data_IF_874333453543
#
_entry.id   IF_874333453543
#
_cell.length_a   1.000
_cell.length_b   1.000
_cell.length_c   1.000
_cell.angle_alpha   90.00
_cell.angle_beta   90.00
_cell.angle_gamma   90.00
#
_symmetry.space_group_name_H-M   'P 1'
#
loop_
_entity.id
_entity.type
_entity.pdbx_description
1 polymer ?
#
# COMPACT_ATOMS: atom_id res chain seq x y z
N UNK A 1 4.74 11.24 9.20
CA UNK A 1 4.52 9.51 9.34
C UNK A 1 4.70 8.87 8.43
N UNK A 2 5.68 8.13 7.85
CA UNK A 2 5.74 7.14 6.99
C UNK A 2 5.54 5.57 7.23
N UNK A 3 4.63 5.12 6.49
CA UNK A 3 4.62 3.93 6.65
C UNK A 3 4.07 2.87 5.95
N UNK A 4 4.82 1.69 6.02
CA UNK A 4 5.00 0.76 4.95
C UNK A 4 3.89 -0.14 5.65
N UNK A 5 2.98 -0.43 4.64
CA UNK A 5 1.54 -1.24 4.98
C UNK A 5 0.94 -2.37 4.14
N UNK A 6 0.04 -3.11 4.76
CA UNK A 6 -0.41 -4.14 3.64
C UNK A 6 -2.10 -4.15 4.13
N UNK A 7 -2.68 -4.62 3.23
CA UNK A 7 -3.99 -5.15 3.78
C UNK A 7 -4.45 -6.63 3.17
N UNK A 8 -5.27 -7.38 4.32
CA UNK A 8 -5.63 -8.57 3.82
C UNK A 8 -7.46 -8.22 3.63
N UNK A 9 -7.99 -8.89 2.38
CA UNK A 9 -9.66 -8.45 1.58
C UNK A 9 -10.03 -9.96 1.61
N UNK A 10 -11.21 -9.65 1.77
CA UNK A 10 -12.13 -11.04 0.27
C UNK A 10 -12.41 -11.18 -0.82
N UNK A 11 -11.74 -10.44 -1.52
CA UNK A 11 -11.53 -11.02 -3.05
C UNK A 11 -10.71 -9.56 -3.88
N UNK A 12 -10.95 -9.49 -4.79
CA UNK A 12 -9.73 -8.67 -6.30
C UNK A 12 -10.79 -7.12 -6.18
N UNK A 13 -10.23 -6.19 -6.59
CA UNK A 13 -10.97 -4.80 -6.35
C UNK A 13 -12.34 -4.80 -6.80
N UNK A 14 -12.52 -5.20 -8.16
CA UNK A 14 -13.87 -5.26 -8.61
C UNK A 14 -14.44 -5.73 -7.41
N UNK A 15 -14.54 -7.18 -6.75
CA UNK A 15 -15.68 -7.76 -6.26
C UNK A 15 -14.94 -7.64 -4.71
N UNK A 16 -14.36 -6.78 -4.27
CA UNK A 16 -13.88 -6.75 -2.78
C UNK A 16 -15.24 -5.66 -2.15
N UNK A 17 -15.16 -6.79 -0.82
CA UNK A 17 -16.42 -5.83 0.10
C UNK A 17 -16.29 -5.97 1.81
N UNK A 18 -14.91 -6.13 1.57
CA UNK A 18 -14.03 -6.18 3.33
C UNK A 18 -12.89 -6.49 3.52
N UNK A 19 -12.52 -6.08 4.18
CA UNK A 19 -10.86 -5.47 4.88
C UNK A 19 -10.42 -6.60 5.60
N UNK A 20 -9.74 -7.70 5.84
CA UNK A 20 -9.75 -8.58 6.91
C UNK A 20 -9.05 -8.01 8.00
N UNK A 21 -7.55 -7.17 8.09
CA UNK A 21 -6.62 -6.44 8.57
C UNK A 21 -6.08 -5.62 7.74
N UNK A 22 -5.89 -4.47 8.47
CA UNK A 22 -4.35 -3.89 7.74
C UNK A 22 -3.11 -4.01 9.16
N UNK A 23 -1.85 -4.12 8.40
CA UNK A 23 -0.85 -3.78 9.61
C UNK A 23 0.17 -2.98 8.61
N UNK A 24 0.83 -2.06 9.56
CA UNK A 24 1.73 -1.03 9.49
C UNK A 24 2.61 -0.98 10.21
N UNK A 25 3.94 -0.85 10.05
CA UNK A 25 4.85 -0.49 10.66
C UNK A 25 5.47 1.01 9.96
N UNK A 26 5.74 2.15 11.12
CA UNK A 26 6.22 3.22 10.78
C UNK A 26 7.74 2.91 10.67
N UNK A 27 8.58 3.53 9.51
CA UNK A 27 9.71 3.07 8.95
C UNK A 27 11.15 3.95 10.36
N UNK A 28 10.68 5.27 10.59
CA UNK A 28 11.14 6.10 11.46
C UNK A 28 11.55 5.46 12.96
N UNK A 29 10.45 5.18 13.74
CA UNK A 29 10.36 4.25 15.10
C UNK A 29 10.54 2.80 15.09
N UNK A 30 10.27 2.32 13.71
CA UNK A 30 10.24 0.73 13.89
C UNK A 30 8.81 0.31 14.60
N UNK A 31 7.94 0.58 14.45
CA UNK A 31 6.79 0.46 15.41
C UNK A 31 5.53 0.01 14.69
N UNK A 32 5.25 -1.28 15.08
CA UNK A 32 4.50 -1.83 13.89
C UNK A 32 2.79 -2.08 14.35
N UNK A 33 1.81 -1.88 13.71
CA UNK A 33 0.48 -1.45 14.38
C UNK A 33 -0.25 -2.45 13.39
N UNK A 34 -1.10 -3.19 13.89
CA UNK A 34 -2.10 -4.26 13.49
C UNK A 34 -3.55 -4.36 13.66
N UNK A 35 -4.30 -4.41 12.97
CA UNK A 35 -5.76 -3.81 13.11
C UNK A 35 -6.29 -5.13 13.02
N UNK A 36 -6.90 -5.76 13.46
CA UNK A 36 -7.86 -6.94 13.35
C UNK A 36 -9.54 -6.17 12.93
N UNK A 37 -10.15 -7.53 12.04
CA UNK A 37 -11.38 -6.83 11.09
C UNK A 37 -11.93 -5.67 12.16
N UNK A 38 -12.48 -6.05 13.00
CA UNK A 38 -12.81 -4.77 14.12
C UNK A 38 -12.56 -3.68 14.03
N UNK A 39 -11.06 -3.04 14.11
CA UNK A 39 -10.53 -2.25 14.60
C UNK A 39 -9.80 -1.68 12.77
N UNK A 40 -10.17 -1.88 11.89
CA UNK A 40 -10.30 -1.63 10.39
C UNK A 40 -10.31 -0.03 10.55
N UNK A 41 -11.22 0.52 10.70
CA UNK A 41 -11.43 1.86 10.69
C UNK A 41 -9.99 2.57 11.49
N UNK A 42 -9.96 1.93 12.39
CA UNK A 42 -8.58 3.03 12.81
C UNK A 42 -7.71 2.39 12.27
N UNK A 43 -7.21 1.35 11.72
CA UNK A 43 -5.87 1.51 10.89
C UNK A 43 -5.92 2.64 9.34
N UNK A 44 -7.62 2.29 9.22
CA UNK A 44 -7.86 3.65 7.88
C UNK A 44 -7.43 4.87 8.41
N UNK A 45 -7.93 5.16 9.41
CA UNK A 45 -7.32 6.67 10.35
C UNK A 45 -6.01 6.87 10.29
N UNK A 46 -4.91 6.16 10.72
CA UNK A 46 -4.03 5.97 10.73
C UNK A 46 -3.26 5.89 9.10
N UNK A 47 -3.55 5.48 8.70
CA UNK A 47 -3.11 5.37 7.11
C UNK A 47 -3.56 6.90 6.37
N UNK A 48 -4.66 7.42 6.94
CA UNK A 48 -4.97 8.83 6.46
C UNK A 48 -4.28 10.14 7.15
N UNK A 49 -3.39 9.99 8.16
CA UNK A 49 -2.38 10.50 8.91
C UNK A 49 -1.25 10.58 8.50
N UNK A 50 -0.49 9.33 7.54
CA UNK A 50 0.40 9.33 7.37
C UNK A 50 0.55 10.22 6.36
N UNK A 51 2.17 10.55 5.82
CA UNK A 51 2.60 12.01 4.86
C UNK A 51 3.33 10.91 3.44
N UNK A 52 3.65 9.55 4.10
CA UNK A 52 4.00 8.46 2.84
C UNK A 52 3.40 7.34 3.31
N UNK A 53 2.98 6.48 2.09
CA UNK A 53 2.75 5.52 2.07
C UNK A 53 3.42 4.32 1.02
N UNK A 54 4.17 3.75 1.79
CA UNK A 54 5.05 2.48 0.71
C UNK A 54 4.33 0.97 0.85
N UNK A 55 4.52 0.22 -0.29
CA UNK A 55 3.90 -0.89 0.04
C UNK A 55 3.63 -1.17 -2.00
N UNK A 56 3.30 -2.85 -1.77
CA UNK A 56 3.89 -3.24 -2.85
C UNK A 56 2.05 -3.58 -3.70
N UNK A 57 2.29 -2.85 -4.43
CA UNK A 57 1.07 -3.08 -5.91
C UNK A 57 -0.24 -1.99 -4.65
N UNK A 58 0.35 -0.74 -4.18
CA UNK A 58 -0.80 -0.17 -3.05
C UNK A 58 -1.77 0.47 -3.83
N UNK A 59 -0.69 1.49 -4.93
CA UNK A 59 -1.91 2.36 -5.99
C UNK A 59 -2.59 1.11 -7.01
N UNK A 60 -2.65 -0.31 -7.20
CA UNK A 60 -3.22 -0.94 -8.01
C UNK A 60 -4.38 -1.52 -7.27
N UNK A 61 -4.53 -1.69 -5.78
CA UNK A 61 -5.24 -2.74 -5.39
C UNK A 61 -5.50 -2.13 -3.72
N UNK A 62 -4.21 -2.09 -2.80
CA UNK A 62 -4.73 -1.71 -1.30
C UNK A 62 -5.33 -0.53 -1.05
N UNK A 63 -5.03 0.85 -1.95
CA UNK A 63 -5.76 1.94 -1.44
C UNK A 63 -6.56 2.26 -2.60
N UNK A 64 -6.90 1.81 -3.75
CA UNK A 64 -8.38 1.58 -4.45
C UNK A 64 -9.40 0.99 -3.08
N UNK A 65 -8.73 -0.19 -2.94
CA UNK A 65 -10.25 -0.80 -1.89
C UNK A 65 -10.46 -0.27 -1.08
N UNK A 66 -9.77 0.62 -0.23
CA UNK A 66 -9.59 1.07 1.28
C UNK A 66 -10.52 2.60 0.52
N UNK A 67 -10.34 3.11 -0.43
CA UNK A 67 -11.25 3.97 -1.14
C UNK A 67 -12.69 4.06 -1.14
N UNK A 68 -12.48 2.47 -2.10
CA UNK A 68 -13.92 1.93 -2.42
C UNK A 68 -14.98 1.46 -1.21
N UNK A 69 -14.52 1.03 -0.17
CA UNK A 69 -14.92 0.69 1.08
C UNK A 69 -15.34 1.83 1.96
N UNK A 70 -14.72 2.61 1.97
CA UNK A 70 -14.72 3.41 3.37
C UNK A 70 -14.76 4.94 2.52
N UNK A 71 -15.73 4.83 1.61
CA UNK A 71 -15.54 6.15 0.84
C UNK A 71 -14.84 7.28 0.91
N UNK A 72 -13.60 7.14 1.09
CA UNK A 72 -12.64 8.22 1.46
C UNK A 72 -11.43 8.62 1.06
N UNK A 73 -10.60 9.48 0.39
CA UNK A 73 -9.49 10.03 -0.47
C UNK A 73 -8.57 9.63 0.55
N UNK A 74 -7.12 9.02 0.10
CA UNK A 74 -5.74 8.81 0.44
C UNK A 74 -5.06 10.07 -0.08
N UNK A 75 -4.41 10.99 0.57
CA UNK A 75 -3.96 12.08 0.37
C UNK A 75 -2.54 11.96 0.57
N UNK A 76 -2.04 10.65 0.90
CA UNK A 76 -0.30 10.49 0.98
C UNK A 76 0.65 10.33 0.12
N UNK A 77 1.61 10.66 -0.37
CA UNK A 77 2.55 10.32 -1.22
C UNK A 77 2.89 8.99 -1.32
N UNK A 78 2.46 8.45 -2.26
CA UNK A 78 2.47 6.90 -2.47
C UNK A 78 3.95 6.26 -3.36
N UNK A 79 4.24 5.66 -2.61
CA UNK A 79 5.66 4.87 -3.25
C UNK A 79 5.46 3.35 -3.06
N UNK A 80 4.84 3.01 -4.13
CA UNK A 80 4.74 1.87 -4.57
C UNK A 80 5.70 0.38 -5.01
N UNK A 81 6.08 -0.50 -4.73
CA UNK A 81 7.45 -1.07 -4.69
C UNK A 81 7.38 -1.61 -5.99
N UNK A 82 5.74 -1.82 -6.34
CA UNK A 82 6.10 -2.92 -7.52
C UNK A 82 6.14 -1.95 -8.99
N UNK A 83 5.82 -0.89 -8.53
CA UNK A 83 5.91 0.09 -9.97
C UNK A 83 7.25 0.54 -10.01
N UNK A 84 7.89 0.49 -8.56
CA UNK A 84 9.19 0.71 -8.89
C UNK A 84 10.15 -0.48 -9.42
N UNK A 85 9.99 -1.73 -9.16
CA UNK A 85 10.72 -2.61 -9.28
C UNK A 85 10.15 -3.12 -10.70
N UNK A 86 9.66 -2.58 -10.82
CA UNK A 86 9.47 -3.01 -12.83
C UNK A 86 9.79 -2.34 -13.92
N UNK A 87 10.14 -0.95 -13.07
CA UNK A 87 11.11 0.52 -13.29
C UNK A 87 12.69 0.10 -13.82
N UNK A 88 13.07 -0.49 -12.42
CA UNK A 88 14.45 -0.88 -12.36
C UNK A 88 14.81 -2.21 -13.28
N UNK A 89 13.26 -3.07 -13.31
CA UNK A 89 13.81 -4.06 -13.92
C UNK A 89 13.68 -3.89 -15.87
N UNK A 90 12.90 -2.96 -16.11
CA UNK A 90 13.23 -2.40 -17.54
C UNK A 90 14.56 -1.66 -18.14
N UNK A 91 15.19 -0.65 -17.01
CA UNK A 91 15.92 0.17 -16.97
C UNK A 91 17.61 -1.16 -17.07
N UNK A 92 17.73 -1.79 -15.97
CA UNK A 92 18.55 -3.03 -16.18
C UNK A 92 18.59 -3.59 -18.00
N UNK A 93 17.35 -4.27 -18.14
CA UNK A 93 17.32 -4.92 -19.30
C UNK A 93 18.05 -3.63 -20.74
N UNK A 94 17.94 -2.75 -19.85
CA UNK A 94 17.85 -1.25 -21.37
C UNK A 94 19.44 -1.48 -21.13
N UNK A 95 20.52 -1.33 -20.36
CA UNK A 95 21.41 -0.66 -19.91
C UNK A 95 22.08 -2.25 -20.59
N UNK A 96 21.92 -3.70 -20.51
CA UNK A 96 22.85 -4.63 -21.19
C UNK A 96 22.74 -5.15 -22.01
N UNK A 97 21.28 -4.44 -23.03
CA UNK A 97 21.41 -4.66 -24.24
C UNK A 97 22.19 -3.74 -25.02
N UNK A 98 23.37 -3.08 -24.84
CA UNK A 98 23.95 -2.27 -25.81
C UNK A 98 25.07 -2.36 -25.82
N UNK A 99 25.50 -3.37 -24.91
CA UNK A 99 26.89 -3.85 -24.38
C UNK A 99 27.18 -5.46 -25.20
N UNK A 100 25.72 -6.16 -25.54
CA UNK A 100 26.19 -7.04 -26.79
C UNK A 100 26.62 -6.51 -28.09
#
# INVERSE_FOLDING_TARGET
MKLVFDIETNGLLKDVTKIFCIVAEDIDTNKVYSFAPDDVEKGIDLLSKATLLIGHNIQGFDIPVIEKIYNTEIKAEVYDTLIVSRLISVSYTHLTLPTI
#
